data_IF_960215181539
#
_entry.id   IF_960215181539
#
_cell.length_a   1.000
_cell.length_b   1.000
_cell.length_c   1.000
_cell.angle_alpha   90.00
_cell.angle_beta   90.00
_cell.angle_gamma   90.00
#
_symmetry.space_group_name_H-M   'P 1'
#
loop_
_entity.id
_entity.type
_entity.pdbx_description
1 polymer ?
#
# COMPACT_ATOMS: atom_id res chain seq x y z
N UNK A 1 -2.41 33.05 16.87
CA UNK A 1 -2.45 31.93 15.49
C UNK A 1 -3.25 30.71 16.00
N UNK A 2 -4.48 30.53 16.02
CA UNK A 2 -5.08 29.60 16.00
C UNK A 2 -4.67 28.15 15.69
N UNK A 3 -4.99 27.45 16.46
CA UNK A 3 -4.32 25.64 16.36
C UNK A 3 -4.02 25.51 15.19
N UNK A 4 -5.10 25.53 14.22
CA UNK A 4 -5.39 25.44 12.98
C UNK A 4 -4.65 25.56 11.95
N UNK A 5 -3.46 26.75 12.63
CA UNK A 5 -2.29 27.23 11.46
C UNK A 5 -1.14 27.02 11.89
N UNK A 6 -0.70 25.80 12.61
CA UNK A 6 0.33 26.12 13.39
C UNK A 6 1.70 25.49 12.63
N UNK A 7 3.04 25.67 12.47
CA UNK A 7 3.27 24.70 11.85
C UNK A 7 4.21 23.39 12.06
N UNK A 8 4.48 22.83 11.72
CA UNK A 8 4.70 21.08 12.31
C UNK A 8 5.81 21.48 13.59
N UNK A 9 5.63 21.35 14.52
CA UNK A 9 7.10 21.17 15.33
C UNK A 9 7.63 19.54 15.86
N UNK A 10 8.81 19.58 16.31
CA UNK A 10 9.64 18.45 16.65
C UNK A 10 8.74 17.09 17.41
N UNK A 11 7.73 17.28 17.68
CA UNK A 11 6.83 16.55 18.38
C UNK A 11 6.46 15.64 17.17
N UNK A 12 5.50 16.59 16.39
CA UNK A 12 4.71 15.74 15.19
C UNK A 12 6.09 15.28 13.95
N UNK A 13 7.09 15.69 13.78
CA UNK A 13 8.11 15.42 13.03
C UNK A 13 8.48 13.55 13.66
N UNK A 14 8.98 13.26 15.49
CA UNK A 14 9.16 12.30 16.08
C UNK A 14 8.31 11.02 15.57
N UNK A 15 6.80 11.76 15.85
CA UNK A 15 5.31 11.21 15.76
C UNK A 15 4.98 10.56 14.18
N UNK A 16 5.34 11.37 12.68
CA UNK A 16 5.62 10.67 11.44
C UNK A 16 6.21 9.90 11.35
N UNK A 17 7.62 10.07 11.78
CA UNK A 17 8.90 9.44 11.37
C UNK A 17 8.62 7.88 12.11
N UNK A 18 7.97 8.03 13.30
CA UNK A 18 8.05 6.58 13.98
C UNK A 18 7.12 5.78 13.42
N UNK A 19 5.68 6.77 13.52
CA UNK A 19 4.94 5.77 12.27
C UNK A 19 5.15 5.62 10.73
N UNK A 20 6.25 6.12 10.66
CA UNK A 20 6.12 5.82 9.02
C UNK A 20 7.54 4.51 8.71
N UNK A 21 8.35 4.71 10.07
CA UNK A 21 9.20 3.26 10.17
C UNK A 21 8.89 2.18 10.85
N UNK A 22 7.71 2.53 11.30
CA UNK A 22 6.52 0.74 11.66
C UNK A 22 5.94 0.35 10.68
N UNK A 23 5.35 1.03 9.75
CA UNK A 23 4.74 0.98 8.77
C UNK A 23 5.67 0.91 7.22
N UNK A 24 6.67 1.35 7.50
CA UNK A 24 7.51 0.68 6.69
C UNK A 24 8.30 -0.63 6.49
N UNK A 25 8.44 -1.14 7.81
CA UNK A 25 8.82 -2.53 8.29
C UNK A 25 7.67 -3.40 8.05
N UNK A 26 6.22 -3.40 7.94
CA UNK A 26 5.68 -4.17 7.85
C UNK A 26 5.25 -3.92 6.15
N UNK A 27 5.00 -2.99 5.60
CA UNK A 27 5.17 -3.22 4.40
C UNK A 27 5.96 -4.13 3.58
N UNK A 28 7.22 -4.24 3.95
CA UNK A 28 8.45 -4.95 3.75
C UNK A 28 8.19 -6.37 4.12
N UNK A 29 7.59 -6.81 4.77
CA UNK A 29 7.24 -8.08 4.96
C UNK A 29 6.01 -8.49 4.15
N UNK A 30 5.34 -7.80 3.57
CA UNK A 30 4.20 -8.37 3.00
C UNK A 30 4.56 -8.35 1.25
N UNK A 31 5.28 -7.41 1.12
CA UNK A 31 5.57 -7.22 -0.54
C UNK A 31 7.05 -8.25 -0.41
N UNK A 32 7.54 -8.55 0.03
CA UNK A 32 8.99 -9.41 -0.22
C UNK A 32 8.61 -10.35 -0.75
N UNK A 33 7.72 -11.18 -0.52
CA UNK A 33 6.55 -12.49 -1.27
C UNK A 33 6.60 -11.87 -2.68
N UNK A 34 6.55 -11.02 -3.19
CA UNK A 34 6.34 -10.76 -5.03
C UNK A 34 8.03 -10.45 -5.17
N UNK A 35 8.65 -10.09 -4.64
CA UNK A 35 9.79 -9.90 -5.37
C UNK A 35 10.48 -11.19 -5.61
N UNK A 36 10.17 -12.44 -4.80
CA UNK A 36 10.64 -13.42 -4.97
C UNK A 36 9.52 -14.86 -5.80
N UNK A 37 8.08 -13.93 -6.46
CA UNK A 37 6.75 -14.77 -6.48
C UNK A 37 7.24 -15.73 -7.71
N UNK A 38 8.42 -15.36 -8.52
CA UNK A 38 8.77 -16.74 -9.89
C UNK A 38 9.57 -17.90 -8.96
N UNK A 39 10.76 -17.02 -8.39
CA UNK A 39 10.99 -18.73 -7.02
C UNK A 39 10.31 -19.34 -6.48
N UNK A 40 9.30 -18.57 -5.99
CA UNK A 40 8.43 -19.40 -5.08
C UNK A 40 7.08 -19.92 -5.87
N UNK A 41 7.10 -19.89 -6.79
CA UNK A 41 6.16 -20.08 -8.10
C UNK A 41 6.75 -21.82 -8.05
N UNK A 42 7.99 -21.61 -8.44
CA UNK A 42 8.75 -23.32 -9.21
C UNK A 42 8.84 -24.24 -8.13
N UNK A 43 9.16 -23.65 -6.46
CA UNK A 43 9.25 -24.42 -5.42
C UNK A 43 8.46 -24.99 -4.31
N UNK A 44 6.38 -24.11 -4.90
CA UNK A 44 5.60 -24.52 -3.83
C UNK A 44 4.88 -25.27 -4.47
N UNK A 45 5.03 -25.02 -6.02
CA UNK A 45 3.71 -25.71 -7.11
C UNK A 45 4.24 -26.96 -7.72
N UNK A 46 3.27 -27.78 -8.38
CA UNK A 46 3.70 -28.82 -9.32
C UNK A 46 4.64 -28.63 -10.11
N UNK A 47 5.71 -29.22 -11.25
CA UNK A 47 6.45 -29.46 -12.16
C UNK A 47 6.09 -28.94 -13.46
N UNK A 48 4.72 -29.86 -13.31
CA UNK A 48 3.88 -30.52 -14.36
C UNK A 48 2.86 -29.41 -14.81
N UNK A 49 2.32 -28.81 -13.73
CA UNK A 49 1.19 -27.34 -14.39
C UNK A 49 2.07 -26.51 -15.29
N UNK A 50 0.85 -26.09 -16.38
CA UNK A 50 1.03 -24.77 -17.46
C UNK A 50 1.84 -23.40 -16.70
N UNK A 51 2.99 -22.62 -17.13
CA UNK A 51 3.33 -21.67 -16.73
C UNK A 51 2.04 -20.73 -15.79
N UNK A 52 1.20 -20.02 -17.09
CA UNK A 52 0.08 -19.37 -16.74
C UNK A 52 -0.56 -19.98 -15.37
N UNK A 53 -0.74 -21.22 -15.12
CA UNK A 53 -1.39 -21.40 -14.00
C UNK A 53 -0.44 -21.31 -12.72
N UNK A 54 0.80 -21.67 -12.71
CA UNK A 54 1.89 -21.47 -11.66
C UNK A 54 1.36 -19.96 -11.33
N UNK A 55 1.54 -19.47 -11.97
CA UNK A 55 1.63 -17.51 -11.69
C UNK A 55 0.11 -17.26 -11.57
N UNK A 56 -0.81 -17.78 -12.06
CA UNK A 56 -2.26 -17.44 -11.41
C UNK A 56 -2.01 -18.23 -9.68
N UNK A 57 -1.81 -19.03 -9.73
CA UNK A 57 -1.79 -19.81 -8.04
C UNK A 57 -0.56 -19.22 -7.07
N UNK A 58 0.35 -18.62 -7.72
CA UNK A 58 1.52 -17.96 -6.89
C UNK A 58 0.72 -16.55 -6.79
N UNK A 59 0.27 -15.41 -7.25
CA UNK A 59 -0.30 -14.71 -7.38
C UNK A 59 -1.65 -14.16 -6.57
N UNK A 60 -2.26 -15.66 -6.71
CA UNK A 60 -3.80 -16.27 -6.31
C UNK A 60 -3.29 -16.32 -4.76
N UNK A 61 -2.35 -16.70 -4.27
CA UNK A 61 -1.92 -16.88 -2.45
C UNK A 61 -1.20 -15.09 -2.47
N UNK A 62 -0.84 -14.44 -3.08
CA UNK A 62 -0.81 -13.09 -2.40
C UNK A 62 -2.16 -12.26 -2.52
N UNK A 63 -2.86 -13.08 -3.45
CA UNK A 63 -4.54 -12.07 -3.56
C UNK A 63 -4.75 -12.48 -2.56
N UNK A 64 -5.17 -13.96 -1.41
CA UNK A 64 -5.41 -14.60 -0.91
C UNK A 64 -5.22 -13.31 0.54
N UNK A 65 -3.95 -13.19 0.66
CA UNK A 65 -3.66 -11.93 1.87
C UNK A 65 -4.21 -11.25 1.95
N UNK A 66 -4.56 -10.38 0.46
CA UNK A 66 -5.37 -8.90 0.20
C UNK A 66 -6.87 -9.24 0.36
N UNK A 67 -7.35 -10.39 0.90
CA UNK A 67 -8.74 -10.67 1.01
C UNK A 67 -8.82 -11.08 2.33
N UNK A 68 -7.77 -11.18 2.86
CA UNK A 68 -8.02 -11.33 4.40
C UNK A 68 -8.05 -9.87 5.20
N UNK A 69 -7.60 -8.82 4.30
CA UNK A 69 -7.41 -7.74 4.67
C UNK A 69 -8.82 -6.96 5.32
N UNK A 70 -10.03 -6.85 4.96
CA UNK A 70 -11.13 -6.81 5.80
C UNK A 70 -11.67 -7.24 7.00
N UNK A 71 -11.26 -9.10 6.62
CA UNK A 71 -11.54 -9.43 7.97
C UNK A 71 -10.57 -9.54 9.58
N UNK A 72 -9.22 -8.92 8.58
CA UNK A 72 -8.47 -8.68 9.82
C UNK A 72 -8.46 -7.27 10.50
N UNK A 73 -8.78 -6.04 9.60
CA UNK A 73 -9.66 -4.92 10.00
C UNK A 73 -10.50 -4.71 10.92
N UNK A 74 -11.33 -5.75 10.90
CA UNK A 74 -12.44 -5.70 11.78
C UNK A 74 -12.28 -6.26 13.14
N UNK A 75 -11.48 -7.33 13.34
CA UNK A 75 -10.91 -7.99 14.35
C UNK A 75 -10.21 -7.27 14.67
N UNK A 76 -8.94 -6.22 14.06
CA UNK A 76 -8.45 -5.60 14.65
C UNK A 76 -8.80 -4.65 15.73
N UNK A 77 -9.64 -3.38 14.77
CA UNK A 77 -10.41 -2.46 14.92
C UNK A 77 -11.61 -2.90 16.29
N UNK A 78 -12.05 -4.37 16.78
CA UNK A 78 -12.69 -4.89 17.71
C UNK A 78 -12.03 -5.30 19.20
N UNK A 79 -10.84 -5.26 18.78
CA UNK A 79 -9.65 -5.90 19.81
C UNK A 79 -8.93 -4.66 20.47
N UNK A 80 -8.71 -3.44 19.29
CA UNK A 80 -8.30 -2.40 19.36
C UNK A 80 -8.85 -1.32 20.54
N UNK A 81 -10.74 -1.67 20.80
CA UNK A 81 -11.65 -0.43 21.38
C UNK A 81 -11.85 -1.49 22.24
N UNK A 82 -11.61 -3.27 22.50
CA UNK A 82 -11.77 -3.66 23.79
C UNK A 82 -10.71 -3.58 24.63
N UNK A 83 -9.49 -4.14 24.16
CA UNK A 83 -7.94 -4.28 25.10
C UNK A 83 -6.70 -3.21 24.74
N UNK A 84 -7.50 -1.81 24.27
CA UNK A 84 -6.51 -0.39 24.05
C UNK A 84 -5.74 -0.70 22.52
N UNK A 85 -5.46 0.49 21.81
CA UNK A 85 -4.80 0.58 20.53
C UNK A 85 -3.06 -0.29 20.43
N UNK A 86 -2.63 0.12 21.43
CA UNK A 86 -1.13 -0.01 22.09
C UNK A 86 -0.73 -1.96 21.91
N UNK A 87 -2.09 -2.84 22.37
CA UNK A 87 -1.97 -4.00 22.40
C UNK A 87 -2.33 -4.46 21.01
N UNK A 88 -3.30 -3.96 20.47
CA UNK A 88 -3.85 -4.28 18.95
C UNK A 88 -2.43 -4.14 18.09
N UNK A 89 -1.68 -2.80 18.02
CA UNK A 89 -0.28 -2.95 17.48
C UNK A 89 0.52 -4.01 17.35
N UNK A 90 0.35 -4.62 18.73
CA UNK A 90 1.49 -5.70 19.28
C UNK A 90 1.32 -7.07 18.65
N UNK A 91 -0.24 -7.17 18.40
CA UNK A 91 -1.01 -8.61 17.85
C UNK A 91 -1.18 -8.25 16.46
N UNK A 92 -0.96 -7.13 15.86
CA UNK A 92 -0.57 -7.08 14.52
C UNK A 92 0.56 -7.28 14.07
N UNK A 93 1.58 -6.61 14.83
CA UNK A 93 2.98 -6.95 14.43
C UNK A 93 3.34 -8.64 14.75
N UNK A 94 2.92 -8.71 15.95
CA UNK A 94 2.96 -10.55 15.54
C UNK A 94 2.45 -11.21 14.51
N UNK A 95 1.22 -11.06 14.44
CA UNK A 95 0.55 -11.65 12.81
C UNK A 95 0.98 -11.17 11.79
N UNK A 96 2.43 -10.29 11.44
CA UNK A 96 3.36 -9.89 10.42
C UNK A 96 4.15 -11.18 10.76
N UNK A 97 5.09 -10.55 11.52
CA UNK A 97 6.33 -11.05 11.98
C UNK A 97 6.82 -12.47 12.02
N UNK A 98 6.01 -13.42 12.37
CA UNK A 98 5.69 -14.83 12.75
C UNK A 98 5.54 -15.83 11.55
N UNK A 99 4.43 -15.05 11.12
CA UNK A 99 4.20 -15.81 9.78
C UNK A 99 5.44 -15.41 8.14
N UNK A 100 5.92 -14.19 8.24
CA UNK A 100 6.85 -14.28 7.63
C UNK A 100 8.35 -15.25 7.61
N UNK A 101 9.01 -15.07 9.39
CA UNK A 101 9.53 -16.00 9.60
C UNK A 101 9.38 -17.42 9.33
N UNK A 102 8.12 -17.94 9.40
CA UNK A 102 7.61 -19.44 9.01
C UNK A 102 7.72 -19.35 7.57
N UNK A 103 7.26 -18.93 7.05
CA UNK A 103 7.62 -18.93 5.20
C UNK A 103 8.98 -19.21 4.83
N UNK A 104 9.92 -18.41 5.24
CA UNK A 104 11.39 -18.48 5.31
C UNK A 104 11.90 -19.88 5.68
N UNK A 105 11.30 -20.62 6.79
CA UNK A 105 11.24 -22.07 7.14
C UNK A 105 10.34 -23.04 6.79
N UNK A 106 9.48 -22.64 5.40
CA UNK A 106 8.56 -23.81 4.66
C UNK A 106 9.14 -24.62 4.33
N UNK A 107 9.11 -26.23 4.41
CA UNK A 107 9.48 -26.93 3.12
C UNK A 107 8.57 -27.05 2.27
N UNK A 108 9.23 -27.21 0.67
CA UNK A 108 9.12 -27.12 -1.02
C UNK A 108 8.02 -28.15 -1.03
N UNK A 109 7.22 -28.08 -1.84
CA UNK A 109 6.61 -29.15 -2.60
C UNK A 109 6.89 -30.19 -2.84
N UNK A 110 8.17 -30.42 -2.99
CA UNK A 110 9.25 -31.86 -3.16
C UNK A 110 9.23 -32.72 -2.33
N UNK A 111 9.20 -31.92 -1.14
CA UNK A 111 8.93 -32.59 0.41
C UNK A 111 8.02 -33.05 0.92
N UNK A 112 6.85 -31.90 0.80
CA UNK A 112 5.83 -31.69 1.63
C UNK A 112 4.71 -31.74 0.69
N UNK A 113 4.44 -32.21 -0.90
CA UNK A 113 3.21 -32.24 -1.64
C UNK A 113 2.54 -30.79 -1.47
N UNK A 114 1.44 -30.61 -1.67
CA UNK A 114 0.02 -30.20 -1.63
C UNK A 114 0.04 -29.21 -0.06
N UNK A 115 0.78 -29.71 0.64
CA UNK A 115 1.11 -28.82 2.20
C UNK A 115 1.89 -27.90 2.06
N UNK A 116 2.79 -27.69 1.34
CA UNK A 116 3.73 -26.35 1.33
C UNK A 116 2.97 -25.63 0.71
N UNK A 117 1.89 -25.19 -0.56
CA UNK A 117 1.33 -24.43 -0.75
C UNK A 117 0.11 -23.43 0.15
N UNK A 118 -0.52 -24.98 0.75
CA UNK A 118 -1.78 -24.67 1.32
C UNK A 118 -1.08 -23.95 3.08
N UNK A 119 0.19 -24.16 3.64
CA UNK A 119 0.60 -23.46 4.23
C UNK A 119 1.21 -22.29 4.32
N UNK A 120 2.07 -22.35 2.78
CA UNK A 120 2.23 -20.49 2.49
C UNK A 120 0.99 -19.80 2.22
N UNK A 121 -0.21 -20.56 2.08
CA UNK A 121 -1.83 -19.88 1.89
C UNK A 121 -1.73 -18.95 3.29
N UNK A 122 -1.79 -19.92 4.41
CA UNK A 122 -2.15 -19.94 5.91
C UNK A 122 -1.21 -19.04 5.99
N UNK A 123 0.18 -18.63 6.41
CA UNK A 123 0.58 -17.42 6.48
C UNK A 123 0.73 -16.32 5.41
N UNK A 124 0.37 -16.18 4.41
CA UNK A 124 -0.55 -15.19 3.92
C UNK A 124 -1.71 -14.66 4.33
N UNK A 125 -2.62 -15.29 4.70
CA UNK A 125 -4.31 -14.88 5.05
C UNK A 125 -3.39 -14.36 6.69
N UNK A 126 -2.80 -14.71 7.43
CA UNK A 126 -2.43 -14.39 8.93
C UNK A 126 -1.93 -13.06 8.28
N UNK A 127 -0.73 -12.68 7.31
CA UNK A 127 -0.06 -11.48 7.25
C UNK A 127 -1.03 -10.75 6.58
N UNK A 128 -1.90 -11.16 6.03
CA UNK A 128 -2.89 -10.32 5.40
C UNK A 128 -4.04 -9.31 6.25
N UNK A 129 -4.51 -9.82 7.41
CA UNK A 129 -5.16 -10.19 8.35
C UNK A 129 -4.49 -8.66 8.77
N UNK A 130 -3.37 -8.99 9.29
CA UNK A 130 -2.26 -7.82 10.10
C UNK A 130 -2.50 -6.28 9.62
N UNK A 131 -2.23 -6.32 8.22
CA UNK A 131 -2.14 -4.88 7.50
C UNK A 131 -3.87 -3.94 7.78
N UNK A 132 -4.64 -5.28 7.25
CA UNK A 132 -5.90 -4.55 7.50
C UNK A 132 -5.98 -2.96 8.54
N UNK A 133 -6.04 -3.53 9.74
CA UNK A 133 -6.38 -2.21 10.77
C UNK A 133 -5.43 -1.00 10.45
N UNK A 134 -4.10 -1.70 10.19
CA UNK A 134 -2.86 -0.62 10.40
C UNK A 134 -2.80 0.42 9.66
N UNK A 135 -3.05 0.83 8.49
CA UNK A 135 -2.43 1.57 7.40
C UNK A 135 -3.98 2.71 7.32
N UNK A 136 -4.87 2.73 7.17
CA UNK A 136 -5.70 3.38 7.60
C UNK A 136 -5.99 4.37 9.31
N UNK A 137 -5.41 3.29 10.16
CA UNK A 137 -5.20 4.06 11.66
C UNK A 137 -3.88 5.05 11.45
N UNK A 138 -3.04 4.42 10.70
CA UNK A 138 -1.87 5.74 10.77
C UNK A 138 -2.30 6.87 9.89
N UNK A 139 -2.64 6.68 8.68
CA UNK A 139 -3.34 8.24 8.06
C UNK A 139 -4.47 9.11 8.72
N UNK A 140 -5.42 8.04 9.74
CA UNK A 140 -6.02 9.22 10.15
C UNK A 140 -5.66 9.55 11.80
N UNK A 141 -4.66 8.75 12.29
CA UNK A 141 -4.04 9.25 13.57
C UNK A 141 -2.86 10.63 12.90
N UNK A 142 -1.98 10.18 12.02
CA UNK A 142 -1.49 11.53 11.38
C UNK A 142 -2.23 12.98 11.46
N UNK A 143 -3.26 12.91 10.46
CA UNK A 143 -4.45 13.78 9.96
C UNK A 143 -4.74 14.11 11.17
N UNK A 144 -4.88 13.47 12.53
CA UNK A 144 -5.50 14.49 13.72
C UNK A 144 -4.58 14.94 14.84
N UNK A 145 -3.36 14.69 14.14
CA UNK A 145 -2.04 15.57 14.80
C UNK A 145 -1.61 16.37 14.00
N UNK A 146 -1.78 16.78 12.66
CA UNK A 146 -1.33 18.11 12.18
C UNK A 146 -2.26 19.05 11.96
N UNK A 147 -1.64 20.47 11.80
CA UNK A 147 -2.82 21.18 11.45
C UNK A 147 -3.60 20.77 9.77
N UNK A 148 -4.62 21.84 10.12
CA UNK A 148 -5.88 21.37 8.13
C UNK A 148 -4.86 21.35 7.49
N UNK A 149 -4.19 22.45 7.55
CA UNK A 149 -3.50 23.29 6.13
C UNK A 149 -2.06 21.80 6.22
N UNK A 150 -2.23 20.96 6.67
CA UNK A 150 -0.45 20.14 6.41
C UNK A 150 -1.05 19.02 6.01
N UNK A 151 -2.49 18.44 6.35
CA UNK A 151 -2.93 17.28 6.59
C UNK A 151 -1.86 16.36 5.02
N UNK A 152 -2.54 17.10 3.94
CA UNK A 152 -1.55 16.41 2.38
C UNK A 152 -0.24 16.12 2.70
N UNK A 153 0.66 17.21 3.26
CA UNK A 153 1.96 16.98 3.69
C UNK A 153 2.23 15.31 4.58
N UNK A 154 1.45 15.78 5.69
CA UNK A 154 1.60 14.40 6.37
C UNK A 154 1.01 13.07 6.09
N UNK A 155 0.07 13.34 5.55
CA UNK A 155 -0.19 11.81 4.51
C UNK A 155 0.53 11.55 3.38
N UNK A 156 0.96 12.54 2.67
CA UNK A 156 2.27 11.86 1.80
C UNK A 156 3.94 11.31 2.00
N UNK A 157 3.99 11.84 3.38
CA UNK A 157 4.95 11.21 4.16
C UNK A 157 4.61 9.90 4.83
N UNK A 158 3.53 9.88 5.24
CA UNK A 158 3.54 8.68 5.84
C UNK A 158 3.04 7.64 4.65
N UNK A 159 2.76 8.29 3.10
CA UNK A 159 2.25 7.14 1.96
C UNK A 159 3.94 6.97 1.54
N UNK A 160 5.08 7.99 1.86
CA UNK A 160 6.49 7.74 1.30
C UNK A 160 7.19 7.00 2.22
N UNK A 161 6.68 6.88 3.73
CA UNK A 161 6.88 5.58 4.38
C UNK A 161 6.93 4.46 4.56
N UNK A 162 5.71 4.10 3.71
CA UNK A 162 5.35 3.09 3.22
C UNK A 162 5.51 2.08 2.09
N UNK A 163 6.33 3.67 1.44
CA UNK A 163 6.76 2.99 0.02
C UNK A 163 8.82 2.60 0.49
N UNK A 164 8.94 3.31 1.51
CA UNK A 164 9.95 2.70 2.25
C UNK A 164 10.25 1.42 2.02
N UNK A 165 9.17 0.98 2.94
CA UNK A 165 9.19 -1.31 3.17
C UNK A 165 9.31 -1.38 1.47
N UNK A 166 8.26 -1.28 0.94
CA UNK A 166 8.90 -1.70 -1.01
C UNK A 166 10.62 -1.28 -0.73
N UNK A 167 11.08 -0.68 -1.01
CA UNK A 167 12.34 -0.13 -1.51
C UNK A 167 13.50 -0.80 -0.41
N UNK A 168 13.31 -1.22 0.47
CA UNK A 168 13.84 -2.22 1.29
C UNK A 168 13.73 -3.65 0.99
N UNK A 169 12.45 -4.18 0.64
CA UNK A 169 12.15 -5.19 -0.05
C UNK A 169 12.92 -5.49 -0.88
N UNK A 170 13.23 -4.33 -2.51
CA UNK A 170 14.16 -4.13 -3.72
C UNK A 170 15.13 -4.26 -3.38
N UNK A 171 16.07 -3.67 -2.95
CA UNK A 171 17.08 -3.56 -2.04
C UNK A 171 17.51 -4.92 -1.63
N UNK A 172 16.82 -5.55 -0.60
CA UNK A 172 17.41 -6.78 -0.13
C UNK A 172 17.28 -8.04 -1.55
N UNK A 173 16.19 -8.07 -2.17
CA UNK A 173 16.09 -8.34 -3.40
C UNK A 173 17.30 -8.35 -4.36
N UNK A 174 17.84 -7.29 -4.66
CA UNK A 174 18.77 -6.68 -5.53
C UNK A 174 19.66 -7.77 -4.96
N UNK A 175 20.41 -7.32 -3.55
CA UNK A 175 21.35 -7.77 -3.24
C UNK A 175 21.51 -9.42 -2.85
N UNK A 176 20.22 -10.05 -2.77
CA UNK A 176 20.64 -11.46 -3.15
C UNK A 176 20.81 -12.15 -4.14
N UNK A 177 20.31 -11.39 -5.39
CA UNK A 177 19.89 -11.56 -7.00
C UNK A 177 21.67 -11.30 -7.36
N UNK A 178 22.23 -10.33 -6.64
CA UNK A 178 23.60 -9.80 -7.32
C UNK A 178 25.18 -10.87 -6.69
N UNK A 179 24.68 -11.01 -5.32
CA UNK A 179 25.55 -12.10 -4.14
C UNK A 179 25.41 -13.29 -4.40
N UNK A 180 24.78 -14.16 -5.34
CA UNK A 180 24.24 -15.50 -5.49
C UNK A 180 23.77 -15.85 -6.89
N UNK A 181 24.22 -16.95 -7.25
CA UNK A 181 23.89 -17.48 -8.41
C UNK A 181 22.57 -17.90 -8.16
N UNK A 182 21.47 -17.71 -9.78
CA UNK A 182 20.49 -17.97 -9.55
C UNK A 182 19.81 -19.46 -9.10
N UNK A 183 20.70 -20.55 -9.37
CA UNK A 183 20.89 -21.92 -8.84
C UNK A 183 20.85 -21.75 -7.08
N UNK A 184 21.38 -20.93 -6.53
CA UNK A 184 22.08 -20.61 -5.55
C UNK A 184 20.83 -19.73 -4.54
N UNK A 185 19.89 -18.74 -5.43
CA UNK A 185 19.08 -18.65 -4.93
C UNK A 185 18.07 -19.29 -4.27
N UNK A 186 17.34 -20.17 -5.90
CA UNK A 186 16.75 -21.09 -6.41
C UNK A 186 16.61 -22.63 -4.56
N UNK A 187 17.76 -22.65 -4.22
CA UNK A 187 18.14 -24.05 -3.62
C UNK A 187 17.82 -23.17 -2.11
N UNK A 188 18.36 -22.14 -1.62
CA UNK A 188 18.05 -21.10 -0.50
C UNK A 188 18.35 -19.96 -0.47
N UNK A 189 18.49 -19.28 -1.32
CA UNK A 189 18.52 -17.55 -1.25
C UNK A 189 17.59 -16.92 -1.05
N UNK A 190 16.43 -17.25 -1.61
CA UNK A 190 15.18 -17.23 -1.56
C UNK A 190 14.56 -16.97 -0.40
N UNK A 191 15.20 -17.69 1.03
CA UNK A 191 14.44 -17.86 2.38
C UNK A 191 15.17 -16.30 3.33
N UNK A 192 16.45 -16.33 2.85
CA UNK A 192 16.60 -15.24 3.67
C UNK A 192 16.02 -13.88 3.68
N UNK A 193 15.64 -13.47 2.70
CA UNK A 193 14.79 -12.00 2.81
C UNK A 193 13.33 -12.28 3.92
N UNK A 194 12.72 -13.29 3.62
CA UNK A 194 12.13 -13.58 4.83
C UNK A 194 11.76 -13.95 6.22
N UNK A 195 13.15 -14.47 6.49
CA UNK A 195 14.06 -14.54 7.45
C UNK A 195 14.58 -12.80 8.60
N UNK A 196 14.98 -12.34 8.00
CA UNK A 196 15.50 -10.72 7.70
C UNK A 196 14.30 -9.80 8.42
N UNK A 197 12.90 -10.26 7.27
CA UNK A 197 11.49 -9.66 7.44
C UNK A 197 11.10 -9.83 8.94
N UNK A 198 11.41 -11.41 9.39
CA UNK A 198 10.84 -11.48 11.30
C UNK A 198 11.64 -11.04 11.99
N UNK A 199 12.98 -10.59 11.68
CA UNK A 199 13.29 -9.86 12.45
C UNK A 199 13.44 -8.68 12.50
N UNK A 200 13.21 -7.82 11.43
CA UNK A 200 12.53 -6.59 10.96
C UNK A 200 11.28 -6.21 11.85
N UNK A 201 10.47 -7.26 11.71
CA UNK A 201 9.04 -6.75 12.65
C UNK A 201 9.06 -7.32 13.92
N UNK A 202 10.37 -8.26 14.80
CA UNK A 202 10.30 -7.83 16.46
C UNK A 202 11.25 -6.24 16.29
N UNK A 203 12.09 -5.72 15.69
CA UNK A 203 12.04 -4.46 15.75
C UNK A 203 11.21 -3.70 15.69
N UNK A 204 10.25 -3.46 14.96
CA UNK A 204 9.58 -2.42 14.58
C UNK A 204 8.64 -2.95 16.06
N UNK A 205 8.11 -4.18 16.65
CA UNK A 205 7.85 -4.51 17.64
C UNK A 205 8.19 -3.61 19.07
N UNK A 206 9.84 -3.77 18.67
CA UNK A 206 10.58 -2.75 20.14
C UNK A 206 10.34 -1.54 19.96
N UNK A 207 10.31 -0.78 18.55
CA UNK A 207 10.09 0.67 18.03
C UNK A 207 8.68 0.89 18.72
N UNK A 208 7.71 0.47 18.85
CA UNK A 208 6.45 0.68 19.08
C UNK A 208 5.96 0.60 20.40
N UNK A 209 7.37 0.60 21.84
CA UNK A 209 7.11 0.54 22.95
C UNK A 209 6.97 2.13 23.28
N UNK A 210 8.13 3.10 22.19
CA UNK A 210 7.89 4.10 22.49
C UNK A 210 6.79 4.80 21.97
N UNK A 211 5.72 4.77 20.76
CA UNK A 211 4.81 5.27 20.61
C UNK A 211 4.11 5.38 21.87
N UNK A 212 3.75 6.89 22.34
CA UNK A 212 2.42 7.42 23.05
C UNK A 212 1.01 7.11 22.49
N UNK A 213 0.02 6.91 23.02
CA UNK A 213 -1.34 6.70 23.14
C UNK A 213 -2.15 7.78 22.40
N UNK A 214 -3.12 7.77 21.64
CA UNK A 214 -3.51 8.72 20.89
C UNK A 214 -4.59 9.52 21.60
N UNK A 215 -4.03 11.33 21.40
CA UNK A 215 -5.08 12.33 22.53
C UNK A 215 -6.77 12.11 22.60
N UNK A 216 -7.07 11.62 21.75
CA UNK A 216 -8.70 11.36 21.16
C UNK A 216 -8.99 9.88 21.47
N UNK A 217 -8.16 8.91 21.88
CA UNK A 217 -8.70 7.47 22.70
C UNK A 217 -8.91 7.39 24.06
N UNK A 218 -7.63 8.37 24.24
CA UNK A 218 -7.57 9.06 25.35
C UNK A 218 -9.14 9.61 26.05
N UNK A 219 -9.64 10.53 25.74
CA UNK A 219 -10.61 11.43 25.60
C UNK A 219 -11.33 10.56 25.10
N UNK A 220 -11.78 9.66 24.36
CA UNK A 220 -12.58 8.53 24.06
C UNK A 220 -13.29 7.63 25.57
N UNK A 221 -11.91 7.72 25.61
CA UNK A 221 -11.83 6.47 27.10
C UNK A 221 -12.26 7.32 27.86
N UNK A 222 -12.18 8.29 28.35
CA UNK A 222 -12.58 9.00 29.80
C UNK A 222 -13.78 9.35 29.26
N UNK A 223 -14.90 9.89 28.36
CA UNK A 223 -15.86 9.96 28.40
C UNK A 223 -16.85 8.84 28.42
N UNK A 224 -16.03 7.90 28.82
CA UNK A 224 -16.91 6.42 28.53
C UNK A 224 -17.87 6.51 27.25
N UNK A 225 -17.81 7.08 26.18
CA UNK A 225 -18.60 7.14 25.06
C UNK A 225 -17.57 5.91 23.99
N UNK A 226 -17.20 4.72 24.41
CA UNK A 226 -16.38 3.84 23.95
C UNK A 226 -17.78 3.49 22.75
N UNK A 227 -18.30 3.43 21.39
CA UNK A 227 -19.21 3.50 21.18
C UNK A 227 -19.83 1.97 20.71
N UNK A 228 -21.11 2.13 21.59
CA UNK A 228 -21.54 0.44 21.72
C UNK A 228 -22.12 -0.34 20.57
N UNK A 229 -21.66 -0.10 19.38
CA UNK A 229 -21.89 -0.99 18.20
C UNK A 229 -21.03 -0.48 17.22
N UNK A 230 -20.44 -1.57 16.18
CA UNK A 230 -19.56 -1.69 15.11
C UNK A 230 -20.07 -0.53 14.18
N UNK A 231 -20.25 0.73 13.76
CA UNK A 231 -20.55 1.57 12.58
C UNK A 231 -20.41 1.20 11.77
N UNK A 232 -20.58 0.38 11.31
CA UNK A 232 -19.67 -0.51 9.51
C UNK A 232 -21.51 -0.41 8.77
N UNK A 233 -22.46 -0.46 9.44
CA UNK A 233 -23.33 -0.59 9.09
C UNK A 233 -23.74 0.91 8.33
N UNK A 234 -23.86 1.50 9.75
CA UNK A 234 -24.25 3.56 9.61
C UNK A 234 -23.09 3.60 8.54
N UNK A 235 -21.61 3.79 8.28
CA UNK A 235 -21.23 4.24 7.22
C UNK A 235 -21.44 3.70 5.81
N UNK A 236 -21.74 2.65 5.29
CA UNK A 236 -22.16 1.72 4.27
C UNK A 236 -23.36 2.57 3.96
N UNK A 237 -24.57 2.63 4.82
CA UNK A 237 -26.08 3.07 4.22
C UNK A 237 -25.54 4.50 4.49
N UNK A 238 -25.44 5.28 4.89
CA UNK A 238 -25.29 7.02 5.17
C UNK A 238 -24.31 7.30 4.30
N UNK A 239 -22.96 7.06 4.25
CA UNK A 239 -21.90 7.64 3.45
C UNK A 239 -21.24 7.10 1.82
N UNK A 240 -22.22 6.28 1.53
CA UNK A 240 -21.85 5.74 0.09
C UNK A 240 -21.14 6.45 -0.70
N UNK A 241 -21.56 7.59 -0.95
CA UNK A 241 -20.40 8.64 -1.97
C UNK A 241 -19.19 8.64 -1.44
N UNK A 242 -18.93 8.48 -0.05
CA UNK A 242 -17.52 8.80 0.35
C UNK A 242 -16.78 7.66 0.29
N UNK A 243 -17.95 6.32 0.42
CA UNK A 243 -17.09 4.73 0.10
C UNK A 243 -16.24 4.72 -1.26
N UNK A 244 -17.53 5.30 -2.10
CA UNK A 244 -17.58 4.79 -3.85
C UNK A 244 -16.11 5.65 -3.95
N UNK A 245 -15.95 7.27 -3.51
CA UNK A 245 -14.32 7.47 -3.98
C UNK A 245 -13.74 7.20 -3.16
N UNK A 246 -13.49 6.98 -2.27
CA UNK A 246 -12.25 6.03 -1.21
C UNK A 246 -11.94 4.94 -2.21
N UNK A 247 -13.16 3.83 -2.64
CA UNK A 247 -12.66 2.47 -2.88
C UNK A 247 -12.12 2.95 -4.78
N UNK A 248 -12.59 3.79 -5.72
CA UNK A 248 -12.14 4.37 -6.41
C UNK A 248 -10.69 5.04 -6.63
N UNK A 249 -10.32 5.55 -6.04
CA UNK A 249 -8.97 6.12 -5.48
C UNK A 249 -8.28 4.91 -4.67
N UNK A 250 -8.85 4.33 -3.97
CA UNK A 250 -7.96 3.32 -3.85
C UNK A 250 -7.54 2.06 -5.04
N UNK A 251 -8.25 1.90 -5.68
CA UNK A 251 -8.09 1.22 -6.97
C UNK A 251 -6.91 2.19 -8.08
N UNK A 252 -6.95 3.40 -7.90
CA UNK A 252 -6.05 4.02 -8.70
C UNK A 252 -5.07 3.91 -8.05
N UNK A 253 -4.54 3.93 -6.85
CA UNK A 253 -3.50 3.31 -5.47
C UNK A 253 -2.80 2.35 -5.70
N UNK A 254 -3.87 0.96 -5.81
CA UNK A 254 -3.72 -0.54 -6.17
C UNK A 254 -2.72 0.00 -7.73
N UNK A 255 -3.24 0.07 -8.70
CA UNK A 255 -3.04 0.26 -10.01
C UNK A 255 -1.40 0.71 -10.39
N UNK A 256 -1.02 2.00 -9.44
CA UNK A 256 0.03 2.65 -9.25
C UNK A 256 0.69 1.42 -8.64
N UNK A 257 0.71 1.08 -7.08
CA UNK A 257 1.59 0.60 -6.44
C UNK A 257 1.93 -1.45 -7.08
N UNK A 258 0.89 -1.78 -7.39
CA UNK A 258 0.32 -3.39 -7.55
C UNK A 258 1.00 -3.69 -9.34
N UNK A 259 0.77 -2.86 -10.06
CA UNK A 259 1.01 -3.20 -11.51
C UNK A 259 2.18 -2.17 -11.95
N UNK A 260 2.53 -0.72 -11.56
CA UNK A 260 3.87 -0.50 -12.23
C UNK A 260 5.38 -0.74 -10.82
N UNK A 261 4.81 -0.75 -9.78
CA UNK A 261 5.80 -1.11 -8.78
C UNK A 261 6.19 -2.15 -8.79
N UNK A 262 5.40 -3.76 -8.67
CA UNK A 262 5.53 -4.19 -8.05
C UNK A 262 5.76 -5.69 -9.30
N UNK A 263 4.51 -5.33 -9.97
CA UNK A 263 4.72 -6.37 -11.86
C UNK A 263 5.83 -5.78 -12.62
N UNK A 264 5.74 -4.94 -12.57
CA UNK A 264 6.50 -4.40 -13.75
C UNK A 264 8.15 -5.13 -13.71
N UNK A 265 8.58 -5.10 -12.84
CA UNK A 265 9.74 -5.72 -12.94
C UNK A 265 9.69 -7.44 -13.34
N UNK A 266 8.75 -8.60 -12.94
CA UNK A 266 7.97 -9.45 -13.27
C UNK A 266 8.12 -9.61 -14.86
N UNK A 267 7.39 -8.76 -15.19
CA UNK A 267 7.17 -8.32 -16.71
C UNK A 267 8.30 -8.07 -17.80
N UNK A 268 9.81 -7.27 -17.09
CA UNK A 268 10.26 -6.94 -18.02
C UNK A 268 10.95 -8.09 -18.11
N UNK A 269 11.80 -9.02 -17.01
CA UNK A 269 11.73 -10.57 -16.87
C UNK A 269 11.66 -11.27 -17.65
N UNK A 270 10.72 -11.60 -17.84
CA UNK A 270 9.68 -12.31 -18.71
C UNK A 270 9.68 -12.56 -20.11
N UNK A 271 8.65 -11.25 -20.42
CA UNK A 271 8.69 -10.52 -21.74
C UNK A 271 10.46 -10.00 -22.35
N UNK A 272 10.95 -9.30 -21.83
CA UNK A 272 12.22 -9.14 -22.60
C UNK A 272 13.68 -9.97 -22.31
N UNK A 273 13.65 -11.04 -21.12
CA UNK A 273 14.65 -11.62 -20.54
C UNK A 273 15.51 -10.97 -19.93
N UNK A 274 15.23 -9.39 -19.01
CA UNK A 274 16.01 -8.88 -18.53
C UNK A 274 16.40 -9.22 -17.10
N UNK A 275 17.70 -9.10 -16.76
CA UNK A 275 18.46 -9.88 -15.74
C UNK A 275 17.15 -9.24 -14.22
N UNK A 276 17.36 -10.26 -13.44
CA UNK A 276 16.33 -9.83 -12.20
C UNK A 276 17.18 -8.67 -11.45
N UNK A 277 18.28 -8.59 -11.36
CA UNK A 277 19.67 -7.51 -10.26
C UNK A 277 19.39 -6.97 -11.09
N UNK A 278 19.18 -5.93 -12.92
CA UNK A 278 18.84 -5.12 -13.51
C UNK A 278 17.27 -4.45 -13.38
N UNK A 279 16.56 -5.24 -12.89
CA UNK A 279 14.77 -4.61 -13.36
C UNK A 279 14.63 -4.46 -11.84
N UNK A 280 15.47 -4.75 -10.76
CA UNK A 280 15.19 -4.38 -9.37
C UNK A 280 15.84 -3.39 -9.29
N UNK A 281 17.29 -3.44 -9.44
CA UNK A 281 17.94 -1.69 -9.55
C UNK A 281 17.35 -0.80 -9.85
N UNK A 282 16.39 -0.99 -11.01
CA UNK A 282 15.55 -0.17 -11.56
C UNK A 282 14.27 0.05 -10.95
N UNK A 283 14.01 -0.76 -10.18
CA UNK A 283 12.67 -0.95 -9.18
C UNK A 283 12.79 -0.23 -8.56
N UNK A 284 14.13 -0.14 -7.47
CA UNK A 284 15.05 0.78 -6.34
C UNK A 284 14.38 2.31 -6.63
N UNK A 285 15.03 2.53 -7.86
CA UNK A 285 14.86 4.03 -8.81
C UNK A 285 13.89 4.34 -8.80
N UNK A 286 12.64 3.85 -9.36
CA UNK A 286 11.61 4.10 -9.25
C UNK A 286 10.61 4.41 -7.83
N UNK A 287 11.01 3.62 -7.00
CA UNK A 287 10.74 3.58 -5.70
C UNK A 287 11.43 4.54 -5.16
N UNK A 288 12.56 5.05 -4.75
CA UNK A 288 13.06 6.27 -4.31
C UNK A 288 12.11 7.57 -5.13
N UNK A 289 11.93 7.33 -6.49
CA UNK A 289 10.83 8.97 -7.29
C UNK A 289 10.09 9.09 -6.18
N UNK A 290 8.95 7.16 -6.29
CA UNK A 290 7.81 7.25 -6.22
C UNK A 290 7.37 8.03 -4.33
N UNK A 291 8.54 7.75 -3.57
CA UNK A 291 9.09 8.20 -2.15
C UNK A 291 8.81 10.32 -2.90
N UNK A 292 9.58 10.60 -3.64
CA UNK A 292 9.86 11.63 -4.04
C UNK A 292 8.59 12.47 -3.93
N UNK A 293 7.70 11.88 -5.13
CA UNK A 293 6.24 11.71 -5.55
C UNK A 293 5.19 11.72 -5.06
N UNK A 294 5.37 10.91 -3.79
CA UNK A 294 3.84 11.17 -2.76
C UNK A 294 4.15 12.08 -1.67
N UNK A 295 5.95 12.50 -1.49
CA UNK A 295 5.56 14.29 -0.80
C UNK A 295 5.52 15.31 -1.30
N UNK A 296 6.16 15.26 -2.85
CA UNK A 296 5.44 16.33 -4.20
C UNK A 296 3.88 16.42 -4.41
N UNK A 297 3.05 14.80 -4.23
CA UNK A 297 1.49 14.96 -4.64
C UNK A 297 1.00 15.48 -3.21
N UNK A 298 1.35 15.06 -1.90
CA UNK A 298 1.27 15.70 -0.29
C UNK A 298 1.13 17.18 -0.28
N UNK A 299 2.11 17.95 -1.10
CA UNK A 299 2.71 19.25 -0.68
C UNK A 299 1.87 19.66 -1.85
N UNK A 300 1.42 19.37 -3.25
CA UNK A 300 0.39 20.02 -3.93
C UNK A 300 -0.97 20.22 -3.65
N UNK A 301 -1.46 19.02 -3.01
CA UNK A 301 -2.66 19.22 -2.52
C UNK A 301 -3.39 19.62 -1.42
N UNK A 302 -2.25 20.14 -0.35
CA UNK A 302 -2.41 21.11 0.37
C UNK A 302 -2.46 22.54 -0.16
N UNK A 303 -2.06 22.88 -1.28
CA UNK A 303 -1.30 24.06 -2.11
C UNK A 303 -2.77 24.58 -2.71
N UNK A 304 -3.02 23.81 -3.86
CA UNK A 304 -3.81 23.37 -4.67
C UNK A 304 -5.52 22.63 -5.15
N UNK A 305 -5.55 22.01 -3.87
CA UNK A 305 -6.78 21.26 -3.31
C UNK A 305 -6.69 20.08 -4.09
N UNK A 306 -7.19 18.77 -4.12
CA UNK A 306 -7.16 17.46 -4.10
C UNK A 306 -7.61 17.52 -5.43
N UNK A 307 -8.76 18.34 -6.32
CA UNK A 307 -9.25 18.36 -7.65
C UNK A 307 -7.98 18.36 -8.44
N UNK A 308 -7.18 19.16 -8.68
CA UNK A 308 -5.53 19.64 -9.72
C UNK A 308 -5.10 18.75 -9.46
N UNK A 309 -4.94 18.55 -8.31
CA UNK A 309 -3.47 17.17 -7.68
C UNK A 309 -3.73 16.19 -8.46
N UNK A 310 -5.01 15.30 -8.35
CA UNK A 310 -5.59 14.33 -9.21
C UNK A 310 -5.55 14.27 -10.89
N UNK A 311 -6.09 15.60 -11.06
CA UNK A 311 -6.22 15.73 -12.53
C UNK A 311 -4.79 15.86 -13.31
N UNK A 312 -3.58 16.44 -12.85
CA UNK A 312 -2.41 16.47 -13.45
C UNK A 312 -1.98 15.05 -13.23
N UNK A 313 -1.82 14.97 -11.92
CA UNK A 313 -1.45 13.39 -11.50
C UNK A 313 -1.57 12.71 -12.50
N UNK A 314 -2.75 12.15 -12.27
CA UNK A 314 -3.38 11.16 -13.19
C UNK A 314 -2.95 11.24 -15.07
N UNK A 315 -3.27 12.60 -15.11
CA UNK A 315 -2.68 12.86 -17.02
C UNK A 315 -1.72 12.43 -17.03
N UNK A 316 -0.49 12.78 -15.63
CA UNK A 316 0.86 12.46 -15.85
C UNK A 316 1.25 10.75 -16.01
N UNK A 317 0.21 10.48 -14.76
CA UNK A 317 0.99 9.19 -15.13
C UNK A 317 0.26 8.11 -16.08
N UNK A 318 -0.75 8.79 -17.02
CA UNK A 318 -1.28 8.03 -18.41
C UNK A 318 -0.39 7.86 -19.05
N UNK A 319 0.37 9.48 -19.16
CA UNK A 319 1.72 9.73 -20.25
C UNK A 319 2.95 8.65 -19.79
N UNK A 320 3.43 9.22 -18.48
CA UNK A 320 4.35 8.14 -18.43
C UNK A 320 4.71 6.34 -18.12
N UNK A 321 3.31 6.55 -17.27
CA UNK A 321 3.09 4.61 -18.05
C UNK A 321 2.99 4.07 -19.49
N UNK A 322 2.47 5.00 -20.35
CA UNK A 322 2.30 4.36 -21.57
C UNK A 322 3.57 4.54 -22.43
N UNK A 323 4.47 5.60 -22.17
CA UNK A 323 5.93 5.76 -22.49
C UNK A 323 6.88 4.66 -21.65
N UNK A 324 6.60 4.44 -20.50
CA UNK A 324 7.55 3.35 -20.28
C UNK A 324 7.26 1.92 -20.91
N UNK A 325 5.99 1.77 -20.66
CA UNK A 325 5.83 0.17 -21.20
C UNK A 325 5.93 0.16 -22.61
N UNK A 326 6.17 0.83 -23.51
CA UNK A 326 6.38 1.04 -24.69
C UNK A 326 7.60 1.08 -25.78
N UNK A 327 8.13 2.03 -24.69
CA UNK A 327 9.90 2.13 -24.94
C UNK A 327 10.82 1.30 -23.82
N UNK A 328 10.44 0.89 -22.70
CA UNK A 328 11.43 0.03 -21.76
C UNK A 328 12.42 -1.11 -22.53
N UNK A 329 11.36 -1.71 -23.65
CA UNK A 329 11.78 -2.84 -24.90
C UNK A 329 12.94 -2.45 -25.67
N UNK A 330 12.34 -1.26 -26.22
CA UNK A 330 13.11 -0.94 -27.62
C UNK A 330 14.13 -0.22 -26.76
N UNK A 331 14.57 0.55 -25.53
CA UNK A 331 15.58 1.20 -25.22
C UNK A 331 16.13 0.98 -24.13
N UNK A 332 16.51 -0.57 -23.66
CA UNK A 332 17.19 -0.84 -22.64
C UNK A 332 18.12 -0.04 -21.63
N UNK A 333 18.76 1.06 -22.40
CA UNK A 333 19.91 2.19 -21.82
C UNK A 333 19.01 3.05 -21.32
N UNK A 334 17.39 3.40 -21.56
CA UNK A 334 16.93 4.26 -20.87
C UNK A 334 16.25 3.94 -19.71
N UNK A 335 16.27 2.86 -19.13
CA UNK A 335 15.52 1.63 -18.47
C UNK A 335 15.27 2.27 -17.06
N UNK A 336 16.26 3.11 -16.25
CA UNK A 336 16.58 3.31 -14.76
C UNK A 336 15.42 5.02 -14.94
N UNK A 337 16.03 5.54 -16.48
CA UNK A 337 15.33 6.78 -16.50
C UNK A 337 13.55 6.68 -16.38
N UNK A 338 13.50 6.30 -17.38
CA UNK A 338 11.77 5.91 -17.90
C UNK A 338 11.11 5.39 -16.40
N UNK A 339 11.52 4.49 -15.75
CA UNK A 339 11.05 4.00 -14.57
C UNK A 339 11.24 4.50 -13.16
N UNK A 340 12.14 5.78 -13.22
CA UNK A 340 11.80 6.86 -12.45
C UNK A 340 10.77 7.91 -12.76
N UNK A 341 10.85 7.89 -13.83
CA UNK A 341 9.90 9.29 -14.12
C UNK A 341 8.70 8.65 -13.84
N UNK A 342 8.29 7.44 -14.42
CA UNK A 342 6.83 6.88 -13.93
C UNK A 342 6.52 6.27 -12.73
N UNK A 343 7.60 6.31 -11.96
CA UNK A 343 7.87 5.69 -10.75
C UNK A 343 7.39 7.36 -9.97
N UNK A 344 7.75 8.35 -10.18
CA UNK A 344 7.71 9.69 -9.96
C UNK A 344 5.90 10.35 -9.82
N UNK A 345 5.47 10.36 -11.16
CA UNK A 345 4.27 10.38 -11.18
C UNK A 345 3.32 9.27 -10.99
N UNK A 346 3.61 7.85 -10.10
CA UNK A 346 2.74 7.25 -9.89
C UNK A 346 2.91 7.90 -8.05
N UNK A 347 4.24 8.39 -7.65
CA UNK A 347 3.92 9.68 -6.80
C UNK A 347 2.22 10.09 -6.16
N UNK A 348 1.50 10.74 -7.43
CA UNK A 348 -0.17 11.10 -6.76
C UNK A 348 -0.87 10.39 -5.95
N UNK A 349 -0.59 9.12 -6.13
CA UNK A 349 -0.89 7.69 -4.78
C UNK A 349 -0.72 8.81 -3.75
N UNK A 350 -0.03 9.39 -3.22
CA UNK A 350 0.16 10.31 -1.30
C UNK A 350 -0.51 11.36 -1.33
N UNK A 351 -1.47 11.21 -2.18
CA UNK A 351 -2.30 12.46 -2.02
C UNK A 351 -3.95 11.45 -1.74
N UNK A 352 -4.35 10.53 -1.93
CA UNK A 352 -5.35 9.82 -2.02
C UNK A 352 -6.00 9.25 -0.45
N UNK A 353 -4.79 9.30 1.07
CA UNK A 353 -5.37 9.43 2.24
C UNK A 353 -6.17 10.79 1.93
N UNK A 354 -5.30 11.96 1.61
CA UNK A 354 -5.82 13.21 2.14
C UNK A 354 -7.61 13.57 1.65
N UNK A 355 -7.57 12.87 0.77
CA UNK A 355 -9.13 12.83 0.40
C UNK A 355 -10.06 11.77 1.01
N UNK A 356 -9.47 10.55 1.77
CA UNK A 356 -10.19 9.54 2.26
C UNK A 356 -10.76 10.52 3.95
N UNK A 357 -8.94 10.90 3.95
CA UNK A 357 -9.30 11.41 5.86
C UNK A 357 -10.76 12.84 5.51
N UNK A 358 -10.40 13.29 4.44
CA UNK A 358 -12.07 14.54 4.65
C UNK A 358 -13.31 14.14 4.24
N UNK A 359 -12.98 12.72 3.64
CA UNK A 359 -14.36 12.53 2.79
C UNK A 359 -15.43 11.63 4.35
N UNK A 360 -14.56 11.37 5.41
CA UNK A 360 -15.94 11.18 6.45
C UNK A 360 -15.34 12.10 7.30
N UNK A 361 -16.56 11.69 8.68
CA UNK A 361 -16.57 12.84 9.58
C UNK A 361 -16.21 12.16 10.58
N UNK A 362 -15.80 13.01 11.56
CA UNK A 362 -14.47 12.24 12.33
C UNK A 362 -14.87 10.96 13.71
N UNK A 363 -16.26 11.21 13.82
CA UNK A 363 -17.07 9.89 14.57
C UNK A 363 -17.34 8.38 14.18
N UNK A 364 -16.92 8.71 12.45
CA UNK A 364 -16.74 7.58 11.44
C UNK A 364 -15.85 6.79 10.91
N UNK A 365 -14.73 8.32 10.52
CA UNK A 365 -13.57 8.33 9.67
C UNK A 365 -12.49 7.34 10.07
N UNK A 366 -11.69 6.86 11.04
CA UNK A 366 -11.35 5.82 10.79
C UNK A 366 -12.02 3.99 10.19
N UNK A 367 -13.51 3.92 10.96
CA UNK A 367 -14.03 2.67 10.07
C UNK A 367 -14.59 3.02 8.53
N UNK A 368 -14.69 4.17 8.30
CA UNK A 368 -14.96 4.32 6.96
C UNK A 368 -14.17 4.39 6.04
N UNK A 369 -12.77 4.83 6.42
CA UNK A 369 -11.52 4.83 5.44
C UNK A 369 -11.05 3.28 6.20
N UNK A 370 -10.83 2.33 6.76
CA UNK A 370 -10.63 1.38 7.24
C UNK A 370 -11.50 0.18 6.22
N UNK A 371 -13.14 0.11 5.95
CA UNK A 371 -13.88 -0.52 5.23
C UNK A 371 -13.43 -0.05 3.81
N UNK A 372 -13.51 0.71 3.58
CA UNK A 372 -13.40 1.31 1.90
C UNK A 372 -12.15 0.88 1.91
N UNK A 373 -10.61 1.26 2.18
CA UNK A 373 -9.99 1.06 1.75
C UNK A 373 -9.73 -0.59 1.67
N UNK A 374 -9.85 -1.38 2.89
CA UNK A 374 -9.82 -2.96 2.97
C UNK A 374 -10.60 -3.83 1.95
N UNK A 375 -11.87 -2.84 1.59
CA UNK A 375 -13.02 -3.49 0.53
C UNK A 375 -12.42 -3.47 -0.92
N UNK A 376 -11.79 -2.10 -0.94
CA UNK A 376 -11.29 -2.15 -2.54
C UNK A 376 -9.74 -2.54 -2.95
N UNK A 377 -8.98 -3.05 -1.67
CA UNK A 377 -7.94 -4.03 -1.72
C UNK A 377 -8.03 -5.45 -1.98
N UNK A 378 -8.97 -5.67 -1.01
CA UNK A 378 -9.67 -7.02 -1.13
C UNK A 378 -10.53 -7.33 -2.70
N UNK A 379 -11.04 -6.13 -3.49
CA UNK A 379 -11.25 -6.90 -4.62
C UNK A 379 -10.55 -6.30 -5.77
N UNK A 380 -9.71 -4.90 -5.98
CA UNK A 380 -8.67 -4.54 -6.62
C UNK A 380 -7.36 -5.05 -6.47
N UNK A 381 -6.52 -5.25 -5.32
CA UNK A 381 -5.52 -5.11 -5.05
C UNK A 381 -5.18 -6.71 -5.35
N UNK A 382 -6.32 -7.46 -4.82
CA UNK A 382 -5.77 -9.07 -4.59
C UNK A 382 -6.06 -9.62 -6.32
N UNK A 383 -7.37 -8.97 -6.96
CA UNK A 383 -7.89 -9.65 -8.40
C UNK A 383 -6.76 -9.40 -9.30
N UNK A 384 -6.03 -7.98 -9.26
CA UNK A 384 -5.54 -7.05 -10.20
C UNK A 384 -4.29 -7.77 -11.00
N UNK A 385 -3.31 -8.43 -10.30
CA UNK A 385 -1.93 -9.44 -11.01
C UNK A 385 -3.05 -10.49 -11.57
N UNK A 386 -3.71 -11.07 -11.52
CA UNK A 386 -4.75 -12.25 -12.00
C UNK A 386 -5.20 -11.82 -13.14
N UNK A 387 -6.27 -10.93 -13.09
CA UNK A 387 -6.62 -9.91 -14.30
C UNK A 387 -5.58 -9.72 -15.51
N UNK A 388 -4.45 -8.69 -14.92
CA UNK A 388 -3.54 -8.33 -15.49
C UNK A 388 -2.72 -9.38 -16.79
N UNK A 389 -2.03 -10.55 -15.69
CA UNK A 389 -1.85 -11.62 -16.16
C UNK A 389 -2.31 -12.51 -17.33
N UNK A 390 -3.44 -12.39 -17.11
CA UNK A 390 -4.94 -13.08 -18.24
C UNK A 390 -4.75 -12.47 -18.86
N UNK A 391 -4.70 -11.35 -18.86
CA UNK A 391 -4.75 -9.88 -20.53
C UNK A 391 -3.32 -9.67 -21.16
N UNK A 392 -2.19 -10.33 -20.12
CA UNK A 392 -1.03 -10.51 -20.97
C UNK A 392 -0.99 -11.35 -21.56
N UNK A 393 -1.55 -12.60 -21.85
CA UNK A 393 -1.75 -13.65 -22.82
C UNK A 393 -2.55 -13.51 -24.07
N UNK A 394 -3.07 -12.27 -24.31
CA UNK A 394 -4.07 -11.46 -25.24
C UNK A 394 -2.84 -10.09 -25.74
N UNK A 395 -2.21 -9.94 -25.19
CA UNK A 395 -1.51 -8.67 -25.13
C UNK A 395 -0.40 -7.89 -24.06
N UNK A 396 1.00 -8.24 -24.43
CA UNK A 396 2.06 -7.82 -24.15
C UNK A 396 1.89 -6.38 -23.11
N UNK A 397 0.84 -5.89 -23.61
CA UNK A 397 0.71 -4.59 -23.26
C UNK A 397 -0.02 -4.17 -22.13
N UNK A 398 -1.08 -5.16 -22.01
CA UNK A 398 -2.10 -4.96 -20.85
C UNK A 398 -2.03 -4.40 -19.34
N UNK A 399 -0.66 -4.51 -19.01
CA UNK A 399 -0.21 -3.50 -17.83
C UNK A 399 -0.20 -1.94 -18.41
N UNK A 400 0.08 -1.54 -19.47
CA UNK A 400 0.05 -0.04 -19.83
C UNK A 400 -2.06 0.19 -20.03
N UNK A 401 -2.55 -0.50 -20.54
CA UNK A 401 -4.12 -0.51 -20.88
C UNK A 401 -5.07 -0.55 -19.23
N UNK A 402 -4.10 -1.28 -18.63
CA UNK A 402 -5.24 -1.47 -17.10
C UNK A 402 -4.25 -0.06 -16.69
N UNK A 403 -3.49 0.69 -16.37
CA UNK A 403 -2.94 1.80 -15.93
C UNK A 403 -3.55 3.24 -16.45
N UNK A 404 -3.32 2.95 -18.06
CA UNK A 404 -4.31 4.13 -18.24
C UNK A 404 -5.64 3.82 -18.28
N UNK A 405 -6.18 2.64 -17.93
CA UNK A 405 -7.74 3.06 -17.59
C UNK A 405 -7.94 3.71 -16.46
N UNK A 406 -7.25 3.13 -15.51
CA UNK A 406 -7.55 3.79 -14.14
C UNK A 406 -6.98 5.22 -13.93
N UNK A 407 -5.73 5.33 -14.23
CA UNK A 407 -5.69 7.25 -14.52
C UNK A 407 -6.74 7.72 -14.92
N UNK A 408 -7.55 7.33 -16.29
CA UNK A 408 -8.99 7.86 -16.63
C UNK A 408 -9.98 8.09 -15.46
N UNK A 409 -10.00 6.86 -14.44
CA UNK A 409 -10.94 7.35 -13.38
C UNK A 409 -10.68 8.51 -12.54
N UNK A 410 -8.55 8.32 -12.40
CA UNK A 410 -8.61 9.49 -11.36
C UNK A 410 -8.62 10.27 -11.41
N UNK A 411 -8.51 11.11 -13.32
CA UNK A 411 -8.90 12.10 -13.58
C UNK A 411 -10.24 12.36 -13.82
N UNK A 412 -11.20 11.39 -14.12
CA UNK A 412 -12.85 11.90 -13.63
C UNK A 412 -13.27 12.04 -12.14
N UNK A 413 -12.73 11.57 -11.30
CA UNK A 413 -12.35 12.04 -9.92
C UNK A 413 -11.86 12.64 -9.44
N UNK A 414 -10.93 13.53 -9.89
CA UNK A 414 -10.41 15.02 -9.87
C UNK A 414 -11.46 15.29 -10.44
N UNK A 415 -11.88 15.83 -11.65
CA UNK A 415 -13.29 16.68 -11.99
C UNK A 415 -14.47 16.32 -10.87
N UNK A 416 -14.79 15.45 -10.75
CA UNK A 416 -15.59 15.76 -9.75
C UNK A 416 -15.29 16.53 -8.29
N UNK A 417 -14.31 15.81 -8.06
CA UNK A 417 -13.86 16.97 -6.62
C UNK A 417 -13.51 18.12 -7.05
N UNK A 418 -13.60 18.53 -8.48
CA UNK A 418 -13.89 20.13 -8.37
C UNK A 418 -15.13 21.04 -7.55
N UNK A 419 -16.26 20.10 -7.76
CA UNK A 419 -17.88 20.38 -7.47
C UNK A 419 -17.90 20.54 -6.00
N UNK A 420 -16.97 19.27 -5.35
CA UNK A 420 -17.57 19.43 -3.75
C UNK A 420 -16.69 20.03 -2.79
N UNK A 421 -15.22 20.45 -3.52
CA UNK A 421 -14.63 21.64 -3.11
C UNK A 421 -15.11 23.48 -3.00
N UNK A 422 -15.65 23.56 -3.69
CA UNK A 422 -16.77 24.89 -4.11
C UNK A 422 -17.62 25.04 -3.20
N UNK A 423 -18.25 23.69 -2.93
CA UNK A 423 -19.03 23.64 -2.17
C UNK A 423 -19.25 23.91 -0.70
N UNK A 424 -18.16 23.19 0.07
CA UNK A 424 -17.95 23.08 1.53
C UNK A 424 -16.80 24.48 1.68
N UNK A 425 -16.36 25.10 1.03
CA UNK A 425 -15.49 26.82 0.69
C UNK A 425 -16.34 27.64 0.64
N UNK A 426 -17.91 27.55 0.48
CA UNK A 426 -19.15 28.16 0.00
C UNK A 426 -19.65 28.43 1.47
N UNK A 427 -19.60 27.40 2.33
CA UNK A 427 -20.32 26.87 3.58
C UNK A 427 -19.63 27.42 4.88
N UNK A 428 -18.07 26.76 4.85
CA UNK A 428 -17.03 27.92 5.97
C UNK A 428 -16.91 28.95 5.43
N UNK A 429 -17.54 29.84 4.57
CA UNK A 429 -17.58 31.30 4.38
C UNK A 429 -18.27 32.04 4.72
N UNK A 430 -19.72 31.22 4.36
CA UNK A 430 -21.04 31.65 4.87
C UNK A 430 -21.15 31.58 6.76
N UNK A 431 -20.75 30.48 7.17
CA UNK A 431 -20.21 30.61 8.68
C UNK A 431 -19.68 31.50 9.29
N UNK A 432 -18.40 31.87 8.40
CA UNK A 432 -17.10 32.76 9.46
C UNK A 432 -18.27 34.36 8.51
N UNK A 433 -18.68 34.46 7.98
CA UNK A 433 -19.73 35.52 7.80
C UNK A 433 -20.54 35.71 8.78
N UNK A 434 -21.10 34.19 9.20
CA UNK A 434 -22.18 34.76 10.47
C UNK A 434 -21.46 34.88 12.33
N UNK A 435 -20.13 35.03 12.82
CA UNK A 435 -19.45 34.88 13.51
C UNK A 435 -18.61 36.08 13.12
#
# INVERSE_FOLDING_TARGET
MSRHTRPLNRQDYKTLSLAALGGALEFYDFIIFVFFAAVVGELFFPADIPEWLRQVQTFGIFAAGYLARPLGGIIMAHFGDLVGRKKMFTLSILLMAVPTLAIGLLPTYASMGILAPLLLLLMRILQGAAIGGEVPGAWVFVAEHVPERRIGIACGTLTAGLTVGILLGSVVATLVNTSMTQQAVHDYGWRIPFLLGGVFGLIAMYLRRWLQETPIFLEMQQRKTLAQELPVKAVVVKHKKAVAISMLLTWLLSAGIVVVILMSPVWLQKQYGFAPALTLQANSVATIMLCVGCLLAGFIVDRVGASKTFIVGSFLLACSSWIFYHLSGAHPEQLFLLYGLVGLCVGVVGAVPYVMVRAFPAEVRFTGISFSYNVSYAIFGGLTPIAVTMLMGVSPMAPAWYVLALSLVGLGLGVWLRQDIYYRDADVQAELQQL
#
